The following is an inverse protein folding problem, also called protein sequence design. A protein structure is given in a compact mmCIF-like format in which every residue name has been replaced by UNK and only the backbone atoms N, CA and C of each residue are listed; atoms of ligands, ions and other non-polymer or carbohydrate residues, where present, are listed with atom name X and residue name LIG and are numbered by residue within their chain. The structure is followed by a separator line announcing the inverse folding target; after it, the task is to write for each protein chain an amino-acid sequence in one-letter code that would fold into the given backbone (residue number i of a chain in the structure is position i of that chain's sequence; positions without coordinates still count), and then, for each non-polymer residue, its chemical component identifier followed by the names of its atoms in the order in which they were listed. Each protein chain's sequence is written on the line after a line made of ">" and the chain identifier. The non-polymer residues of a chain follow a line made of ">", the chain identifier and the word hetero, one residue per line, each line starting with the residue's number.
data_IF_405436228174
#
_entry.id   IF_405436228174
#
_cell.length_a   1.000
_cell.length_b   1.000
_cell.length_c   1.000
_cell.angle_alpha   90.00
_cell.angle_beta   90.00
_cell.angle_gamma   90.00
#
_symmetry.space_group_name_H-M   'P 1'
#
loop_
_entity.id
_entity.type
_entity.pdbx_description
1 polymer ?
#
# COMPACT_ATOMS: atom_id res chain seq x y z
N UNK A 1 9.39 -8.09 19.34
CA UNK A 1 9.05 -8.90 19.61
C UNK A 1 7.46 -8.09 19.94
N UNK A 2 7.58 -6.18 20.69
CA UNK A 2 6.92 -5.88 20.66
C UNK A 2 5.56 -4.92 19.39
N UNK A 3 6.54 -4.62 17.93
CA UNK A 3 6.29 -4.34 17.20
C UNK A 3 5.41 -5.38 16.38
N UNK A 4 5.60 -7.22 16.79
CA UNK A 4 5.33 -8.19 16.45
C UNK A 4 3.67 -8.52 16.35
N UNK A 5 3.64 -8.23 17.99
CA UNK A 5 2.34 -7.95 19.07
C UNK A 5 1.52 -7.16 18.23
N UNK A 6 1.82 -5.81 17.98
CA UNK A 6 0.95 -4.65 17.74
C UNK A 6 0.48 -4.56 16.17
N UNK A 7 0.81 -5.78 15.15
CA UNK A 7 0.22 -6.16 14.60
C UNK A 7 -1.08 -6.65 14.13
N UNK A 8 -1.04 -7.20 15.02
CA UNK A 8 -2.09 -8.55 15.59
C UNK A 8 -2.56 -8.38 16.69
N UNK A 9 -2.25 -7.27 17.58
CA UNK A 9 -2.76 -7.21 19.12
C UNK A 9 -4.06 -5.83 19.52
N UNK A 10 -4.09 -5.72 20.21
CA UNK A 10 -4.64 -4.74 21.35
C UNK A 10 -4.50 -3.25 20.83
N UNK A 11 -5.42 -2.29 20.68
CA UNK A 11 -5.12 -1.16 20.77
C UNK A 11 -4.09 -0.59 21.97
N UNK A 12 -3.94 -1.10 23.37
CA UNK A 12 -3.27 -1.47 24.08
C UNK A 12 -2.14 -1.37 24.03
N UNK A 13 -1.83 -2.59 23.06
CA UNK A 13 -0.36 -3.21 22.42
C UNK A 13 0.11 -1.55 21.44
N UNK A 14 -0.60 -1.24 21.01
CA UNK A 14 -0.33 -0.15 20.43
C UNK A 14 -0.26 1.05 20.46
N UNK A 15 -0.57 1.75 22.09
CA UNK A 15 -0.61 2.81 23.00
C UNK A 15 1.11 2.39 23.55
N UNK A 16 1.08 0.99 23.88
CA UNK A 16 1.97 0.99 24.29
C UNK A 16 3.93 1.10 23.70
N UNK A 17 3.31 0.63 22.68
CA UNK A 17 4.29 0.64 21.68
C UNK A 17 4.55 2.30 21.29
N UNK A 18 4.08 3.26 20.83
CA UNK A 18 3.67 4.36 20.49
C UNK A 18 4.68 5.26 21.97
N UNK A 19 4.06 5.06 23.09
CA UNK A 19 4.66 5.63 24.34
C UNK A 19 6.14 5.43 24.69
N UNK A 20 6.81 3.95 24.38
CA UNK A 20 7.77 3.62 24.08
C UNK A 20 8.71 4.19 22.98
N UNK A 21 7.93 4.51 21.90
CA UNK A 21 8.77 5.41 20.81
C UNK A 21 9.04 6.42 21.33
N UNK A 22 8.22 7.44 21.70
CA UNK A 22 8.13 8.72 22.12
C UNK A 22 9.22 8.81 23.49
N UNK A 23 9.47 7.90 24.02
CA UNK A 23 10.20 7.97 25.10
C UNK A 23 11.62 7.71 24.86
N UNK A 24 11.76 6.69 23.53
CA UNK A 24 13.64 6.39 23.30
C UNK A 24 13.68 7.74 22.32
N UNK A 25 12.99 8.31 21.56
CA UNK A 25 13.38 9.78 20.84
C UNK A 25 13.82 10.87 21.75
N UNK A 26 13.08 10.83 22.97
CA UNK A 26 13.20 11.59 23.77
C UNK A 26 14.77 11.32 24.19
N UNK A 27 15.10 10.47 24.79
CA UNK A 27 16.24 9.88 25.29
C UNK A 27 17.27 10.42 24.82
N UNK A 28 17.44 9.60 23.04
CA UNK A 28 17.85 9.78 22.39
C UNK A 28 18.44 10.95 21.67
N UNK A 29 17.41 11.72 20.75
CA UNK A 29 17.34 13.26 20.92
C UNK A 29 17.28 14.64 21.46
N UNK A 30 17.78 14.42 22.31
CA UNK A 30 17.42 15.57 23.97
C UNK A 30 17.12 16.66 23.17
N UNK A 31 17.47 17.57 21.83
CA UNK A 31 17.09 18.50 21.13
C UNK A 31 16.10 18.69 20.77
N UNK A 32 15.34 17.56 20.70
CA UNK A 32 14.21 18.13 19.51
C UNK A 32 13.09 18.61 20.35
N UNK A 33 12.60 19.53 19.14
CA UNK A 33 11.67 20.27 19.43
C UNK A 33 9.91 19.55 19.29
N UNK A 34 8.69 20.07 20.26
CA UNK A 34 7.44 19.28 19.66
C UNK A 34 7.54 18.91 18.35
N UNK A 35 7.42 19.70 17.19
CA UNK A 35 7.08 19.43 15.92
C UNK A 35 7.55 18.32 15.46
N UNK A 36 9.48 17.98 15.98
CA UNK A 36 10.03 17.28 15.35
C UNK A 36 9.89 15.36 15.70
N UNK A 37 9.78 15.87 17.00
CA UNK A 37 9.01 14.68 17.67
C UNK A 37 7.56 13.88 17.28
N UNK A 38 6.60 14.95 16.98
CA UNK A 38 5.69 14.55 16.11
C UNK A 38 6.02 14.50 14.85
N UNK A 39 6.59 14.95 14.03
CA UNK A 39 7.07 14.14 13.10
C UNK A 39 7.74 12.38 12.69
N UNK A 40 8.69 12.46 13.89
CA UNK A 40 9.18 11.27 14.24
C UNK A 40 8.33 10.14 14.46
N UNK A 41 7.41 10.30 15.31
CA UNK A 41 6.58 9.44 15.69
C UNK A 41 5.95 9.18 14.64
N UNK A 42 5.06 10.17 13.59
CA UNK A 42 4.45 9.80 12.33
C UNK A 42 5.18 8.57 11.71
N UNK A 43 6.22 9.08 11.13
CA UNK A 43 7.52 8.34 10.29
C UNK A 43 7.45 7.05 10.73
N UNK A 44 7.80 6.67 12.22
CA UNK A 44 7.73 5.76 13.07
C UNK A 44 6.31 4.72 12.64
N UNK A 45 5.31 5.74 12.63
CA UNK A 45 3.68 4.92 12.46
C UNK A 45 3.69 4.53 11.21
N UNK A 46 4.41 5.12 10.28
CA UNK A 46 3.96 4.72 9.05
C UNK A 46 4.92 3.58 8.76
N UNK A 47 6.46 3.54 8.84
CA UNK A 47 7.33 2.57 9.15
C UNK A 47 6.76 1.46 9.49
N UNK A 48 6.01 1.45 10.79
CA UNK A 48 5.44 -0.17 11.55
C UNK A 48 4.53 -0.32 11.27
N UNK A 49 3.51 0.70 10.72
CA UNK A 49 2.07 0.46 10.09
C UNK A 49 1.58 0.66 8.94
N UNK A 50 2.33 1.58 8.28
CA UNK A 50 1.51 1.65 6.86
C UNK A 50 2.36 1.65 6.06
N UNK A 51 2.44 2.37 4.96
CA UNK A 51 3.36 2.03 3.57
C UNK A 51 4.80 2.75 3.25
N UNK A 52 5.06 3.45 4.60
CA UNK A 52 6.60 3.93 4.74
C UNK A 52 7.03 4.87 3.61
N UNK A 53 7.64 4.82 2.91
CA UNK A 53 8.15 5.69 1.78
C UNK A 53 7.20 5.90 -0.03
N UNK A 54 6.22 4.72 0.40
CA UNK A 54 5.12 4.79 -0.25
C UNK A 54 4.14 5.15 -0.45
N UNK A 55 3.91 5.56 1.09
CA UNK A 55 2.59 6.54 0.97
C UNK A 55 2.18 7.79 0.16
N UNK A 56 3.13 8.51 0.11
CA UNK A 56 3.04 9.67 -0.50
C UNK A 56 2.62 9.15 -2.10
N UNK A 57 3.14 8.33 -2.79
CA UNK A 57 2.57 7.85 -4.10
C UNK A 57 1.22 7.24 -4.23
N UNK A 58 1.04 6.10 -2.88
CA UNK A 58 -0.29 6.35 -2.52
C UNK A 58 -1.62 7.28 -2.32
N UNK A 59 -1.18 7.89 -1.71
CA UNK A 59 -1.62 9.64 -1.48
C UNK A 59 -1.91 10.03 -3.28
N UNK A 60 -1.34 10.15 -3.78
CA UNK A 60 -1.18 10.73 -5.33
C UNK A 60 -2.15 10.12 -6.67
N UNK A 61 -3.27 11.35 -6.61
CA UNK A 61 -4.61 10.94 -7.36
C UNK A 61 -4.13 10.14 -8.78
N UNK A 62 -3.32 10.22 -9.06
CA UNK A 62 -2.89 10.52 -10.80
C UNK A 62 -2.19 8.96 -10.57
N UNK A 63 -1.85 8.26 -9.92
CA UNK A 63 -1.07 7.26 -9.81
C UNK A 63 -1.78 6.12 -9.67
N UNK A 64 -1.79 5.24 -10.34
CA UNK A 64 -2.93 4.04 -10.64
C UNK A 64 -1.99 2.93 -9.89
N UNK A 65 -0.99 2.75 -10.21
CA UNK A 65 -0.20 1.31 -9.88
C UNK A 65 1.79 1.85 -9.53
N UNK A 66 1.83 1.20 -8.31
CA UNK A 66 3.13 1.15 -8.18
C UNK A 66 4.04 0.07 -7.69
N UNK A 67 4.84 0.06 -8.50
CA UNK A 67 5.79 -1.29 -8.51
C UNK A 67 7.15 -0.89 -7.53
N UNK A 68 7.90 -1.61 -6.79
CA UNK A 68 9.06 -1.59 -5.99
C UNK A 68 9.73 -2.88 -6.43
N UNK A 69 10.72 -2.65 -7.67
CA UNK A 69 11.56 -3.87 -8.02
C UNK A 69 12.77 -4.07 -7.09
N UNK A 70 13.44 -2.79 -6.44
CA UNK A 70 14.60 -2.74 -5.47
C UNK A 70 14.09 -1.88 -4.69
N UNK A 71 15.25 -1.95 -3.78
CA UNK A 71 14.71 -0.87 -2.59
C UNK A 71 14.72 0.78 -2.73
N UNK A 72 15.69 0.61 -4.49
CA UNK A 72 15.81 2.29 -4.95
C UNK A 72 15.22 2.56 -6.25
N UNK A 73 14.49 1.40 -6.79
CA UNK A 73 13.73 0.72 -8.30
C UNK A 73 12.06 1.23 -7.90
N UNK A 74 11.64 1.91 -7.93
CA UNK A 74 10.64 1.95 -7.51
C UNK A 74 9.64 2.99 -8.87
N UNK A 75 8.90 1.65 -9.32
CA UNK A 75 8.07 2.42 -10.69
C UNK A 75 6.40 2.89 -10.80
N UNK A 76 6.45 4.31 -11.23
CA UNK A 76 4.95 4.19 -10.80
C UNK A 76 4.29 4.10 -11.87
N UNK A 77 2.85 4.38 -12.39
CA UNK A 77 2.01 4.05 -13.44
C UNK A 77 0.93 5.15 -13.19
N UNK A 78 1.18 6.40 -14.28
CA UNK A 78 0.27 7.83 -14.35
C UNK A 78 -0.26 8.43 -15.24
N UNK A 79 -1.66 8.20 -15.07
CA UNK A 79 -1.83 8.54 -16.79
C UNK A 79 -1.80 7.60 -18.13
N UNK A 80 -1.56 6.49 -17.43
CA UNK A 80 -1.16 5.60 -18.72
C UNK A 80 0.42 5.19 -18.89
N UNK A 81 0.90 5.98 -18.33
CA UNK A 81 2.39 6.49 -18.41
C UNK A 81 3.53 5.66 -17.73
N UNK A 82 4.18 5.32 -17.31
CA UNK A 82 5.17 4.54 -16.42
C UNK A 82 6.49 5.63 -16.31
N UNK A 83 6.64 5.59 -14.71
CA UNK A 83 7.75 6.75 -14.66
C UNK A 83 8.49 5.99 -13.31
N UNK A 84 9.75 6.61 -13.49
CA UNK A 84 10.91 5.79 -12.01
C UNK A 84 10.49 7.06 -10.96
N UNK A 85 9.73 6.78 -9.76
CA UNK A 85 9.80 7.73 -8.50
C UNK A 85 10.73 8.23 -8.10
N UNK A 86 10.83 9.77 -7.89
CA UNK A 86 11.98 10.06 -6.94
C UNK A 86 11.82 9.84 -5.35
N UNK A 87 12.06 8.62 -5.28
CA UNK A 87 11.96 8.39 -3.60
C UNK A 87 12.52 6.95 -3.37
N UNK A 88 13.01 6.44 -2.19
CA UNK A 88 13.74 5.39 -2.09
C UNK A 88 13.78 4.73 -1.17
N UNK A 89 14.16 3.56 -0.42
CA UNK A 89 14.07 2.71 0.45
C UNK A 89 15.66 3.47 1.12
N UNK A 90 15.55 3.05 2.35
CA UNK A 90 17.17 3.42 2.90
C UNK A 90 18.22 2.95 2.56
N UNK A 91 17.86 1.19 2.26
CA UNK A 91 18.88 0.11 1.86
C UNK A 91 18.18 -1.00 1.40
N UNK A 92 18.94 -2.28 0.95
CA UNK A 92 18.14 -2.99 0.41
C UNK A 92 17.97 -3.91 1.99
N UNK A 93 18.53 -3.78 2.99
CA UNK A 93 18.32 -4.17 4.46
C UNK A 93 16.73 -3.64 4.64
N UNK A 94 16.58 -2.39 4.90
CA UNK A 94 15.47 -1.38 5.07
C UNK A 94 14.41 -1.89 4.54
N UNK A 95 14.34 -2.15 3.06
CA UNK A 95 13.46 -2.80 2.00
C UNK A 95 12.66 -4.14 2.58
N UNK A 96 13.78 -5.02 2.93
CA UNK A 96 13.44 -6.22 3.12
C UNK A 96 12.77 -6.53 4.07
N UNK A 97 13.53 -5.72 4.78
CA UNK A 97 12.51 -5.69 6.71
C UNK A 97 10.85 -5.53 6.01
N UNK A 98 11.02 -4.17 5.29
CA UNK A 98 9.14 -3.55 5.49
C UNK A 98 8.83 -4.64 4.62
N UNK A 99 9.13 -5.06 3.38
CA UNK A 99 8.43 -6.61 2.56
C UNK A 99 7.85 -7.46 3.55
N UNK A 100 8.62 -7.96 3.79
CA UNK A 100 8.87 -8.67 4.64
C UNK A 100 7.39 -8.93 5.81
N UNK A 101 7.75 -7.42 6.63
CA UNK A 101 6.19 -6.80 7.08
C UNK A 101 4.88 -7.07 6.51
N UNK A 102 4.93 -6.66 5.57
CA UNK A 102 3.64 -6.48 4.75
C UNK A 102 3.16 -7.65 4.14
N UNK A 103 4.19 -8.89 4.27
CA UNK A 103 4.09 -9.84 3.61
C UNK A 103 3.52 -10.57 5.11
N UNK A 104 4.00 -10.59 5.89
CA UNK A 104 3.38 -11.22 7.05
C UNK A 104 1.54 -10.56 7.72
N UNK A 105 1.34 -9.12 7.43
CA UNK A 105 0.11 -8.40 7.77
C UNK A 105 -0.49 -9.45 6.28
N UNK A 106 -0.47 -9.43 5.36
CA UNK A 106 -1.01 -10.07 3.97
C UNK A 106 -1.81 -11.54 4.19
N UNK A 107 -0.48 -12.35 4.62
CA UNK A 107 -0.55 -14.07 5.11
C UNK A 107 -1.18 -14.25 6.20
N UNK A 108 -1.75 -13.31 7.02
CA UNK A 108 -2.52 -13.56 8.37
C UNK A 108 -3.77 -14.83 7.98
N UNK A 109 -3.28 -16.11 8.64
CA UNK A 109 -4.00 -17.49 8.65
C UNK A 109 -4.10 -18.02 7.25
N UNK A 110 -2.66 -17.55 6.06
CA UNK A 110 -2.37 -18.91 4.98
C UNK A 110 -1.34 -19.47 5.16
N UNK A 111 -0.91 -20.40 4.48
CA UNK A 111 0.44 -20.48 4.38
C UNK A 111 1.89 -20.27 3.66
N UNK A 112 2.48 -19.93 5.17
CA UNK A 112 3.91 -19.31 4.79
C UNK A 112 4.60 -19.72 3.45
N UNK A 113 4.15 -20.85 2.67
CA UNK A 113 5.23 -21.42 1.39
C UNK A 113 5.11 -20.64 0.46
N UNK A 114 3.51 -19.58 0.56
CA UNK A 114 4.18 -19.15 -1.21
C UNK A 114 4.64 -18.12 -1.66
N UNK A 115 5.29 -18.53 -2.46
CA UNK A 115 6.76 -17.46 -2.89
C UNK A 115 5.95 -16.57 -3.76
N UNK A 116 4.63 -16.48 -4.24
CA UNK A 116 3.90 -15.72 -4.59
C UNK A 116 2.84 -15.24 -4.15
N UNK A 117 2.05 -14.20 -3.39
CA UNK A 117 0.94 -13.57 -2.90
C UNK A 117 0.24 -12.84 -3.14
N UNK A 118 -1.10 -12.49 -2.98
CA UNK A 118 -1.98 -11.28 -3.25
C UNK A 118 -3.10 -11.60 -2.23
N UNK A 119 -3.38 -10.15 -2.49
CA UNK A 119 -4.31 -9.65 -1.03
C UNK A 119 -4.65 -8.32 -1.46
N UNK A 120 -5.76 -7.74 -0.78
CA UNK A 120 -6.53 -6.86 -0.76
C UNK A 120 -6.58 -5.49 0.74
N UNK A 121 -5.71 -4.84 0.76
CA UNK A 121 -6.26 -3.85 2.25
C UNK A 121 -7.59 -2.97 1.45
N UNK A 122 -8.55 -3.29 2.06
CA UNK A 122 -9.46 -2.92 1.97
C UNK A 122 -9.73 -1.84 2.96
N UNK A 123 -9.02 -1.40 3.94
CA UNK A 123 -9.00 -0.07 4.90
C UNK A 123 -8.36 1.16 3.85
N UNK A 124 -7.08 0.97 3.48
CA UNK A 124 -6.46 1.12 2.52
C UNK A 124 -6.59 2.68 2.65
N UNK A 125 -6.17 3.48 1.51
CA UNK A 125 -6.80 5.20 1.98
C UNK A 125 -8.04 6.05 1.65
N UNK A 126 -8.21 7.04 1.44
CA UNK A 126 -9.60 7.12 1.86
C UNK A 126 -10.11 7.00 0.47
N UNK A 127 -9.68 7.31 -0.67
CA UNK A 127 -10.45 6.95 -2.16
C UNK A 127 -10.29 5.65 -2.47
N UNK A 128 -9.70 4.74 -2.00
CA UNK A 128 -8.75 3.51 -2.44
C UNK A 128 -8.91 2.51 -1.63
N UNK A 129 -8.96 1.09 -2.16
CA UNK A 129 -8.43 0.15 -2.03
C UNK A 129 -7.50 -0.30 -2.73
N UNK A 130 -6.64 -1.09 -1.90
CA UNK A 130 -5.08 -1.25 -2.47
C UNK A 130 -5.20 -2.90 -2.69
N UNK A 131 -4.99 -3.42 -3.92
CA UNK A 131 -4.75 -4.85 -4.52
C UNK A 131 -3.30 -4.87 -3.87
N UNK A 132 -2.30 -5.72 -3.24
CA UNK A 132 -1.05 -5.71 -3.61
C UNK A 132 -0.45 -7.56 -3.79
N UNK A 133 0.17 -7.37 -4.79
CA UNK A 133 1.07 -8.40 -5.25
C UNK A 133 2.42 -8.49 -4.84
N UNK A 134 2.49 -9.66 -4.19
CA UNK A 134 3.96 -10.20 -3.56
C UNK A 134 4.61 -11.08 -4.03
N UNK A 135 6.00 -10.86 -4.79
CA UNK A 135 6.92 -11.82 -5.39
C UNK A 135 8.19 -11.95 -4.42
N UNK A 136 8.35 -13.50 -3.70
CA UNK A 136 9.72 -13.33 -3.15
C UNK A 136 11.04 -13.62 -4.59
N UNK A 137 11.80 -13.26 -4.20
CA UNK A 137 13.11 -13.20 -4.56
C UNK A 137 13.43 -14.74 -5.43
N UNK A 138 12.96 -15.84 -4.60
CA UNK A 138 12.94 -17.12 -5.12
C UNK A 138 12.56 -17.40 -6.68
N UNK A 139 11.61 -16.63 -6.75
CA UNK A 139 10.60 -16.97 -8.18
C UNK A 139 10.72 -15.42 -9.21
N UNK A 140 11.86 -14.71 -9.04
CA UNK A 140 12.14 -13.56 -9.95
C UNK A 140 13.23 -13.70 -10.23
N UNK A 141 13.38 -13.17 -11.64
CA UNK A 141 14.48 -13.50 -12.57
C UNK A 141 15.90 -12.05 -11.95
N UNK A 142 15.43 -11.36 -10.75
CA UNK A 142 16.68 -10.83 -10.38
C UNK A 142 17.38 -10.87 -8.67
N UNK A 143 16.70 -12.37 -8.35
CA UNK A 143 16.69 -12.75 -6.97
C UNK A 143 16.21 -12.11 -5.95
N UNK A 144 15.63 -11.11 -6.14
CA UNK A 144 14.96 -9.80 -5.40
C UNK A 144 13.25 -9.81 -5.18
N UNK A 145 12.76 -9.35 -3.77
CA UNK A 145 11.65 -9.31 -3.34
C UNK A 145 10.88 -8.04 -4.51
N UNK A 146 9.98 -8.37 -4.77
CA UNK A 146 8.79 -7.72 -5.70
C UNK A 146 7.62 -7.05 -5.48
N UNK A 147 7.09 -6.38 -5.49
CA UNK A 147 6.14 -5.84 -4.38
C UNK A 147 5.38 -4.97 -5.96
N UNK A 148 3.76 -5.66 -6.20
CA UNK A 148 3.08 -4.85 -6.76
C UNK A 148 1.61 -3.87 -6.14
N UNK A 149 1.68 -2.48 -6.05
CA UNK A 149 0.10 -2.16 -5.47
C UNK A 149 -0.24 -1.76 -6.59
N UNK A 150 -1.67 -1.75 -6.65
CA UNK A 150 -2.62 -1.51 -7.75
C UNK A 150 -3.47 -0.72 -6.54
N UNK A 151 -4.11 0.55 -7.10
CA UNK A 151 -5.29 1.21 -6.20
C UNK A 151 -5.90 1.24 -7.06
N UNK A 152 -7.04 0.64 -6.37
CA UNK A 152 -8.76 0.58 -6.84
C UNK A 152 -9.87 1.29 -6.41
N UNK A 153 -10.42 2.06 -6.93
CA UNK A 153 -10.95 3.46 -7.02
C UNK A 153 -12.24 2.57 -5.71
N UNK A 154 -12.86 3.22 -4.39
CA UNK A 154 -13.94 2.94 -3.53
C UNK A 154 -15.10 3.01 -4.53
N UNK A 155 -15.11 4.09 -5.34
CA UNK A 155 -16.20 4.66 -5.93
C UNK A 155 -16.42 3.90 -7.04
N UNK A 156 -17.76 3.56 -7.55
CA UNK A 156 -17.94 2.69 -9.08
C UNK A 156 -18.04 4.26 -10.23
N UNK A 157 -17.75 3.81 -11.25
CA UNK A 157 -17.84 4.92 -12.50
C UNK A 157 -19.45 4.72 -12.39
N UNK A 158 -19.47 5.79 -13.09
CA UNK A 158 -21.21 6.47 -13.14
C UNK A 158 -21.35 6.42 -14.50
N UNK A 159 -22.52 5.51 -14.95
CA UNK A 159 -23.31 5.82 -16.51
C UNK A 159 -22.60 6.77 -17.23
N UNK A 160 -23.24 7.71 -16.50
CA UNK A 160 -22.49 9.57 -16.91
C UNK A 160 -21.08 9.67 -17.63
N UNK A 161 -20.09 9.34 -16.39
CA UNK A 161 -18.81 9.18 -16.82
C UNK A 161 -18.28 8.75 -17.78
N UNK A 162 -18.64 7.44 -18.13
CA UNK A 162 -18.67 6.46 -19.14
C UNK A 162 -19.19 6.81 -20.45
N UNK A 163 -19.88 7.84 -20.52
CA UNK A 163 -20.75 8.01 -21.85
C UNK A 163 -19.80 9.70 -22.31
N UNK A 164 -19.40 10.41 -20.99
CA UNK A 164 -18.69 11.61 -21.19
C UNK A 164 -17.38 10.93 -21.66
N UNK A 165 -16.68 10.13 -21.23
CA UNK A 165 -15.42 9.33 -21.84
C UNK A 165 -15.77 8.72 -23.37
N UNK A 166 -16.34 8.69 -23.92
CA UNK A 166 -16.96 7.90 -25.00
C UNK A 166 -16.33 6.53 -24.89
N UNK A 167 -16.73 5.84 -23.80
CA UNK A 167 -16.52 4.33 -23.74
C UNK A 167 -17.82 3.87 -23.60
N UNK A 168 -19.17 4.10 -23.79
CA UNK A 168 -20.49 3.31 -23.98
C UNK A 168 -21.37 5.11 -24.34
N UNK A 169 -22.28 4.36 -25.68
CA UNK A 169 -23.31 5.67 -25.58
C UNK A 169 -24.74 5.50 -24.86
N UNK A 170 -25.37 5.58 -25.47
CA UNK A 170 -26.79 5.68 -24.69
C UNK A 170 -27.65 4.13 -24.97
N UNK A 171 -27.61 3.96 -26.06
CA UNK A 171 -28.05 2.05 -26.47
C UNK A 171 -27.09 0.99 -25.94
N UNK A 172 -26.15 1.77 -25.76
CA UNK A 172 -25.24 0.96 -24.76
C UNK A 172 -25.77 0.35 -23.31
N UNK A 173 -26.00 1.50 -22.45
CA UNK A 173 -26.39 1.79 -21.57
C UNK A 173 -27.66 0.90 -21.59
N UNK A 174 -28.44 1.21 -22.42
CA UNK A 174 -29.89 0.73 -22.44
C UNK A 174 -29.97 -0.99 -22.11
N UNK A 175 -29.46 -1.53 -23.26
CA UNK A 175 -29.22 -2.78 -23.66
C UNK A 175 -27.98 -3.35 -22.56
N UNK A 176 -27.21 -3.08 -21.55
CA UNK A 176 -26.26 -3.39 -20.57
C UNK A 176 -27.08 -3.57 -19.44
N UNK A 177 -27.95 -2.13 -19.28
CA UNK A 177 -29.24 -2.30 -18.20
C UNK A 177 -30.11 -3.10 -18.28
N UNK A 178 -30.74 -3.99 -19.82
CA UNK A 178 -31.57 -4.79 -19.81
C UNK A 178 -30.90 -6.11 -19.83
N UNK A 179 -29.73 -6.44 -19.94
CA UNK A 179 -28.68 -7.83 -20.11
C UNK A 179 -28.75 -7.72 -18.30
N UNK A 180 -28.06 -7.07 -17.72
CA UNK A 180 -28.30 -7.56 -16.28
C UNK A 180 -29.54 -7.19 -15.69
N UNK A 181 -30.66 -7.17 -15.76
CA UNK A 181 -31.89 -7.00 -15.05
C UNK A 181 -32.18 -8.08 -15.63
N UNK A 182 -31.99 -8.51 -16.59
CA UNK A 182 -32.40 -9.90 -17.30
C UNK A 182 -31.35 -11.42 -16.85
N UNK A 183 -30.43 -11.27 -15.68
CA UNK A 183 -29.80 -12.01 -15.47
C UNK A 183 -28.40 -12.88 -16.24
N UNK A 184 -28.55 -12.43 -17.05
CA UNK A 184 -27.59 -12.79 -18.42
C UNK A 184 -26.32 -11.93 -17.65
N UNK A 185 -25.65 -12.41 -17.11
CA UNK A 185 -24.36 -12.21 -16.54
C UNK A 185 -22.84 -12.66 -16.54
#
# INVERSE_FOLDING_TARGET
>A
ALVAKCITGTEQDFILLMNRAKDFIRERFRQTSMEEEKRLLQMFKECVFGYYVLTPLIEEKEISDIKVLDYNHIVVKAKGKRYIADCSFYSPSDYNDWFMRILRIQRMGKSDDAALSHSTDRKGVKDYFLRIDTQLGCITSTERNNIHIRKIPKQKLSWDYLKENGMLDDEMEIYLKDRIASGYG
#
